data_IF_942882458960
#
_entry.id   IF_942882458960
#
_cell.length_a   1.000
_cell.length_b   1.000
_cell.length_c   1.000
_cell.angle_alpha   90.00
_cell.angle_beta   90.00
_cell.angle_gamma   90.00
#
_symmetry.space_group_name_H-M   'P 1'
#
loop_
_entity.id
_entity.type
_entity.pdbx_description
1 polymer ?
#
# COMPACT_ATOMS: atom_id res chain seq x y z
N UNK A 1 24.20 -19.21 3.30
CA UNK A 1 23.68 -18.21 3.29
C UNK A 1 23.33 -17.50 1.49
N UNK A 2 21.75 -17.97 1.36
CA UNK A 2 21.09 -17.10 -0.05
C UNK A 2 20.47 -16.13 0.98
N UNK A 3 20.98 -14.73 1.44
CA UNK A 3 20.56 -13.37 1.67
C UNK A 3 20.83 -12.48 0.59
N UNK A 4 20.41 -13.23 -1.00
CA UNK A 4 20.55 -12.01 -1.85
C UNK A 4 18.90 -12.00 -2.24
N UNK A 5 18.68 -11.13 -3.62
CA UNK A 5 17.70 -11.15 -3.95
C UNK A 5 16.89 -11.99 -4.30
N UNK A 6 17.27 -13.25 -4.77
CA UNK A 6 16.05 -14.36 -4.85
C UNK A 6 15.30 -14.29 -2.84
N UNK A 7 16.10 -14.18 -1.87
CA UNK A 7 15.17 -14.09 -0.78
C UNK A 7 13.96 -13.44 0.00
N UNK A 8 14.35 -12.21 -1.08
CA UNK A 8 13.15 -11.15 -0.95
C UNK A 8 12.61 -11.40 -2.14
N UNK A 9 12.51 -11.83 -2.63
CA UNK A 9 11.33 -11.82 -3.64
C UNK A 9 10.85 -13.29 -3.57
N UNK A 10 11.25 -14.08 -3.05
CA UNK A 10 10.56 -15.42 -2.35
C UNK A 10 9.68 -14.83 -0.97
N UNK A 11 10.40 -13.64 -0.70
CA UNK A 11 9.46 -13.46 0.77
C UNK A 11 8.27 -12.50 0.43
N UNK A 12 8.43 -12.01 -0.40
CA UNK A 12 7.54 -11.13 -1.28
C UNK A 12 6.18 -11.74 -1.59
N UNK A 13 4.80 -11.56 -1.69
CA UNK A 13 3.39 -12.01 -1.70
C UNK A 13 3.71 -12.05 -3.12
N UNK A 14 3.04 -12.80 -3.82
CA UNK A 14 2.85 -13.06 -4.96
C UNK A 14 2.38 -12.02 -6.17
N UNK A 15 1.33 -11.72 -5.33
CA UNK A 15 0.09 -10.60 -6.16
C UNK A 15 0.96 -9.56 -6.14
N UNK A 16 1.56 -8.54 -4.87
CA UNK A 16 2.36 -7.81 -5.07
C UNK A 16 3.50 -7.80 -5.66
N UNK A 17 4.34 -8.43 -6.01
CA UNK A 17 5.22 -9.11 -6.72
C UNK A 17 5.22 -8.94 -7.70
N UNK A 18 4.10 -9.80 -8.45
CA UNK A 18 3.93 -9.56 -9.68
C UNK A 18 3.50 -8.17 -10.43
N UNK A 19 2.89 -7.32 -9.34
CA UNK A 19 2.15 -6.04 -9.90
C UNK A 19 3.44 -5.14 -10.03
N UNK A 20 4.16 -4.84 -8.94
CA UNK A 20 5.72 -4.33 -9.23
C UNK A 20 6.75 -4.78 -10.24
N UNK A 21 6.64 -5.93 -10.56
CA UNK A 21 7.43 -6.60 -11.91
C UNK A 21 6.51 -5.91 -12.98
N UNK A 22 5.37 -5.55 -13.36
CA UNK A 22 4.49 -5.11 -14.13
C UNK A 22 4.87 -3.49 -14.60
N UNK A 23 4.39 -3.07 -13.35
CA UNK A 23 4.82 -1.49 -13.37
C UNK A 23 6.36 -1.17 -13.65
N UNK A 24 7.65 -1.68 -13.24
CA UNK A 24 8.65 -1.44 -13.58
C UNK A 24 9.07 -1.93 -14.81
N UNK A 25 8.57 -3.12 -15.42
CA UNK A 25 8.37 -3.60 -16.95
C UNK A 25 7.91 -1.94 -17.63
N UNK A 26 6.82 -1.77 -17.45
CA UNK A 26 5.90 -1.13 -18.48
C UNK A 26 6.56 0.29 -18.39
N UNK A 27 7.49 0.72 -17.29
CA UNK A 27 7.68 1.91 -17.25
C UNK A 27 9.49 2.26 -18.31
N UNK A 28 10.35 0.60 -17.56
CA UNK A 28 11.21 0.53 -18.53
C UNK A 28 10.83 0.72 -20.07
N UNK A 29 9.73 0.01 -20.45
CA UNK A 29 9.09 -0.03 -21.75
C UNK A 29 8.97 1.01 -22.50
N UNK A 30 8.48 1.71 -21.91
CA UNK A 30 8.01 3.59 -22.36
C UNK A 30 9.25 3.91 -22.23
N UNK A 31 10.23 4.15 -21.72
CA UNK A 31 12.07 4.79 -21.26
C UNK A 31 12.60 4.31 -22.57
N UNK A 32 12.31 2.78 -23.07
CA UNK A 32 13.41 2.11 -24.28
C UNK A 32 12.68 2.75 -25.89
N UNK A 33 11.11 3.93 -25.42
CA UNK A 33 10.95 4.16 -27.06
C UNK A 33 10.11 3.10 -27.33
N UNK A 34 9.42 1.92 -26.76
CA UNK A 34 8.85 0.97 -27.21
C UNK A 34 7.48 0.79 -27.17
N UNK A 35 6.77 1.30 -26.23
CA UNK A 35 5.62 2.07 -25.75
C UNK A 35 5.75 3.15 -25.79
N UNK A 36 4.12 4.28 -26.63
CA UNK A 36 4.52 6.15 -26.11
C UNK A 36 3.27 5.49 -25.30
N UNK A 37 3.66 6.77 -24.28
CA UNK A 37 2.80 6.96 -23.16
C UNK A 37 1.18 7.38 -23.88
N UNK A 38 0.91 7.65 -24.89
CA UNK A 38 0.06 8.15 -25.29
C UNK A 38 -0.98 6.72 -25.85
N UNK A 39 -0.17 5.43 -25.83
CA UNK A 39 -0.99 3.99 -26.21
C UNK A 39 -1.30 3.58 -24.92
N UNK A 40 -0.65 3.90 -23.67
CA UNK A 40 -1.33 3.62 -21.87
C UNK A 40 -2.16 4.27 -21.67
N UNK A 41 -2.88 5.42 -22.30
CA UNK A 41 -3.42 6.39 -22.04
C UNK A 41 -5.11 6.21 -22.33
N UNK A 42 -5.71 6.02 -20.87
CA UNK A 42 -7.06 5.63 -20.96
C UNK A 42 -7.61 6.53 -21.84
N UNK A 43 -8.67 5.74 -22.61
CA UNK A 43 -9.43 6.40 -23.44
C UNK A 43 -10.76 5.80 -24.08
N UNK A 44 -11.81 6.10 -23.63
CA UNK A 44 -13.18 5.17 -23.62
C UNK A 44 -13.57 5.22 -24.95
N UNK A 45 -13.43 6.28 -26.01
CA UNK A 45 -13.47 6.53 -26.63
C UNK A 45 -13.06 5.17 -28.40
N UNK A 46 -11.74 5.20 -27.81
CA UNK A 46 -11.04 4.05 -28.46
C UNK A 46 -11.10 2.38 -27.83
N UNK A 47 -11.60 2.79 -26.71
CA UNK A 47 -11.16 1.22 -25.98
C UNK A 47 -12.80 0.60 -26.49
N UNK A 48 -14.04 1.47 -26.57
CA UNK A 48 -15.63 0.64 -27.28
C UNK A 48 -15.49 0.53 -28.57
N UNK A 49 -14.91 1.85 -29.41
CA UNK A 49 -15.57 1.89 -30.88
C UNK A 49 -13.77 1.30 -31.54
N UNK A 50 -12.85 0.52 -30.81
CA UNK A 50 -11.66 0.02 -31.70
C UNK A 50 -11.30 -1.37 -30.95
N UNK A 51 -11.77 -1.83 -30.19
CA UNK A 51 -11.59 -2.78 -29.66
C UNK A 51 -10.21 -3.23 -28.68
N UNK A 52 -9.89 -2.09 -28.24
CA UNK A 52 -8.68 -2.08 -27.81
C UNK A 52 -8.67 -2.42 -26.63
N UNK A 53 -9.26 -3.08 -26.19
CA UNK A 53 -9.05 -3.91 -24.59
C UNK A 53 -7.54 -3.81 -23.78
N UNK A 54 -6.81 -4.23 -24.47
CA UNK A 54 -5.21 -4.08 -23.88
C UNK A 54 -5.21 -2.81 -22.66
N UNK A 55 -5.91 -1.67 -23.42
CA UNK A 55 -5.61 -0.44 -22.56
C UNK A 55 -6.24 -0.47 -21.39
N UNK A 56 -7.08 -1.07 -21.18
CA UNK A 56 -7.75 -1.65 -19.41
C UNK A 56 -6.70 -2.02 -18.94
N UNK A 57 -5.78 -2.79 -18.68
CA UNK A 57 -4.58 -3.31 -18.07
C UNK A 57 -3.83 -2.41 -18.57
N UNK A 58 -2.92 -2.28 -19.12
CA UNK A 58 -1.79 -1.08 -19.41
C UNK A 58 -2.33 0.13 -18.70
N UNK A 59 -3.00 0.93 -18.81
CA UNK A 59 -3.62 2.19 -17.86
C UNK A 59 -3.49 1.86 -16.34
N UNK A 60 -3.38 0.60 -15.66
CA UNK A 60 -3.43 0.53 -14.50
C UNK A 60 -1.88 -0.06 -14.07
N UNK A 61 -0.79 -0.27 -15.19
CA UNK A 61 0.92 -0.62 -14.93
C UNK A 61 1.54 0.65 -15.17
N UNK A 62 0.78 1.72 -15.74
CA UNK A 62 1.42 2.92 -15.80
C UNK A 62 1.20 4.44 -14.70
N UNK A 63 2.34 4.13 -13.63
CA UNK A 63 1.98 5.17 -12.79
C UNK A 63 2.75 6.23 -12.68
N UNK A 64 3.89 6.64 -13.09
CA UNK A 64 4.36 7.85 -13.48
C UNK A 64 5.92 8.00 -14.10
N UNK A 65 6.39 8.83 -14.90
CA UNK A 65 7.58 9.06 -15.72
C UNK A 65 8.85 8.35 -14.64
N UNK A 66 9.99 8.32 -15.31
CA UNK A 66 10.67 7.67 -14.61
C UNK A 66 11.55 8.69 -13.91
N UNK A 67 11.85 8.98 -12.26
CA UNK A 67 12.13 9.71 -11.55
C UNK A 67 12.20 10.03 -10.22
N UNK A 68 12.14 10.59 -9.50
CA UNK A 68 11.92 10.32 -8.43
C UNK A 68 10.59 10.18 -7.69
N UNK A 69 9.96 11.00 -8.74
CA UNK A 69 8.45 10.74 -8.12
C UNK A 69 7.89 8.92 -8.25
N UNK A 70 8.24 8.62 -9.27
CA UNK A 70 8.06 7.31 -9.71
C UNK A 70 8.89 6.04 -8.86
N UNK A 71 10.03 6.47 -7.97
CA UNK A 71 10.16 5.57 -7.08
C UNK A 71 9.49 6.04 -5.71
N UNK A 72 9.59 6.98 -5.39
CA UNK A 72 7.90 6.95 -4.11
C UNK A 72 6.97 6.30 -4.58
N UNK A 73 6.42 6.76 -5.74
CA UNK A 73 4.79 5.93 -5.52
C UNK A 73 5.04 4.57 -5.79
N UNK A 74 6.14 3.49 -6.14
CA UNK A 74 6.19 2.36 -6.27
C UNK A 74 6.81 1.93 -4.85
N UNK A 75 7.45 2.73 -4.02
CA UNK A 75 7.57 1.88 -3.09
C UNK A 75 6.89 1.82 -2.09
N UNK A 76 5.67 3.14 -1.98
CA UNK A 76 4.27 3.54 -1.43
C UNK A 76 3.54 2.29 -1.69
N UNK A 77 3.35 1.87 -3.21
CA UNK A 77 2.65 0.65 -3.79
C UNK A 77 3.17 -0.73 -2.79
N UNK A 78 4.25 -0.46 -2.94
CA UNK A 78 4.67 -2.12 -2.84
C UNK A 78 4.17 -2.68 -1.33
N UNK A 79 4.74 -1.16 -0.76
CA UNK A 79 4.72 -0.92 0.95
C UNK A 79 2.92 -0.99 1.69
N UNK A 80 2.27 -0.80 0.66
CA UNK A 80 0.69 -0.78 0.73
C UNK A 80 0.58 -2.18 -0.14
N UNK A 81 0.57 -2.58 -0.90
CA UNK A 81 0.11 -4.08 -1.76
C UNK A 81 0.82 -5.33 -0.57
N UNK A 82 2.26 -5.22 0.12
CA UNK A 82 2.24 -5.83 0.84
C UNK A 82 1.50 -5.90 2.39
N UNK A 83 1.71 -5.46 2.44
CA UNK A 83 0.78 -4.75 4.05
C UNK A 83 -0.59 -4.94 3.90
N UNK A 84 -1.32 -5.26 2.80
CA UNK A 84 -2.67 -5.56 2.37
C UNK A 84 -3.02 -7.10 2.36
N UNK A 85 -1.71 -7.62 1.39
CA UNK A 85 -1.70 -8.92 1.48
C UNK A 85 -1.26 -9.96 2.48
N UNK A 86 -0.30 -9.53 3.14
CA UNK A 86 0.17 -10.58 4.21
C UNK A 86 -1.18 -9.87 5.27
N UNK A 87 -0.70 -8.68 5.34
CA UNK A 87 -1.78 -7.99 7.12
C UNK A 87 -3.71 -8.54 6.31
N UNK A 88 -4.37 -7.68 5.84
CA UNK A 88 -5.91 -8.01 5.70
C UNK A 88 -5.95 -9.37 4.89
N UNK A 89 -4.91 -10.33 4.57
CA UNK A 89 -5.74 -11.12 3.44
C UNK A 89 -4.21 -12.17 3.54
N UNK A 90 -4.02 -13.02 4.80
CA UNK A 90 -3.40 -13.95 5.28
C UNK A 90 -3.66 -15.32 4.61
N UNK A 91 -2.88 -15.88 3.78
CA UNK A 91 -3.37 -16.97 2.79
C UNK A 91 -3.94 -16.77 1.89
N UNK A 92 -4.61 -15.67 1.85
CA UNK A 92 -5.94 -15.27 0.67
C UNK A 92 -5.59 -14.37 -0.19
N UNK A 93 -4.41 -14.69 -0.93
CA UNK A 93 -4.30 -14.03 -2.34
C UNK A 93 -5.16 -13.55 -3.33
N UNK A 94 -6.35 -14.86 -3.19
CA UNK A 94 -7.19 -14.52 -4.03
C UNK A 94 -8.69 -13.27 -4.08
N UNK A 95 -8.60 -13.32 -2.00
CA UNK A 95 -9.80 -12.14 -2.11
C UNK A 95 -9.14 -11.26 -2.34
N UNK A 96 -7.73 -10.73 -1.92
CA UNK A 96 -6.91 -9.20 -2.10
C UNK A 96 -7.34 -9.52 -3.63
N UNK A 97 -7.04 -10.20 -4.96
CA UNK A 97 -7.00 -10.20 -6.44
C UNK A 97 -8.07 -9.48 -6.61
N UNK A 98 -9.68 -10.10 -6.13
CA UNK A 98 -10.85 -9.39 -6.29
C UNK A 98 -10.98 -8.36 -5.48
N UNK A 99 -10.29 -7.55 -4.65
CA UNK A 99 -10.41 -6.39 -4.15
C UNK A 99 -9.72 -5.48 -5.41
N UNK A 100 -8.94 -5.87 -5.69
CA UNK A 100 -7.85 -5.05 -6.37
C UNK A 100 -8.85 -4.84 -7.96
N UNK A 101 -9.55 -6.05 -8.10
CA UNK A 101 -10.44 -5.96 -9.87
C UNK A 101 -11.77 -5.21 -9.52
N UNK A 102 -12.42 -5.30 -8.29
CA UNK A 102 -13.19 -4.48 -8.08
C UNK A 102 -12.93 -3.04 -7.78
N UNK A 103 -11.71 -2.77 -6.72
CA UNK A 103 -10.92 -1.56 -7.26
C UNK A 103 -11.21 -0.76 -8.52
N UNK A 104 -10.45 -1.63 -9.29
CA UNK A 104 -10.07 -1.39 -10.78
C UNK A 104 -11.11 -0.81 -11.52
N UNK A 105 -12.43 -1.73 -11.51
CA UNK A 105 -13.49 -1.25 -11.90
C UNK A 105 -14.16 -0.45 -11.80
N UNK A 106 -14.33 0.06 -10.37
CA UNK A 106 -14.64 1.30 -9.76
C UNK A 106 -14.00 2.63 -10.23
N UNK A 107 -12.68 2.78 -10.39
CA UNK A 107 -11.67 3.62 -10.87
C UNK A 107 -11.77 3.91 -11.94
N UNK A 108 -12.60 2.69 -12.78
CA UNK A 108 -13.21 2.68 -14.36
C UNK A 108 -14.07 3.47 -14.57
N UNK A 109 -15.17 3.62 -13.50
CA UNK A 109 -16.37 3.85 -13.85
C UNK A 109 -15.53 5.53 -13.06
N UNK A 110 -14.85 5.51 -12.46
CA UNK A 110 -14.60 7.64 -11.89
C UNK A 110 -14.03 7.91 -12.94
N UNK A 111 -12.73 7.50 -13.61
CA UNK A 111 -11.93 7.98 -14.29
C UNK A 111 -12.73 9.52 -15.12
N UNK A 112 -13.80 8.82 -16.11
CA UNK A 112 -14.65 10.55 -16.64
C UNK A 112 -14.82 11.40 -15.83
N UNK A 113 -15.27 11.17 -14.67
CA UNK A 113 -15.79 12.05 -13.61
C UNK A 113 -14.62 12.89 -13.43
N UNK A 114 -13.36 12.35 -13.30
CA UNK A 114 -11.94 13.16 -12.56
C UNK A 114 -11.47 13.56 -13.43
N UNK A 115 -11.59 13.25 -15.10
CA UNK A 115 -10.65 13.82 -15.75
C UNK A 115 -8.88 12.88 -15.86
N UNK A 116 -9.01 11.96 -15.04
CA UNK A 116 -7.79 10.77 -14.93
C UNK A 116 -7.83 10.03 -16.21
N UNK A 117 -6.41 10.31 -16.68
CA UNK A 117 -6.37 9.39 -17.23
C UNK A 117 -5.49 7.69 -17.53
N UNK A 118 -4.24 7.78 -16.35
CA UNK A 118 -3.58 7.13 -15.80
C UNK A 118 -4.12 6.49 -14.38
N UNK A 119 -4.65 5.23 -14.34
CA UNK A 119 -5.44 5.01 -13.25
C UNK A 119 -4.50 4.01 -12.75
N UNK A 120 -3.16 3.75 -12.79
CA UNK A 120 -2.41 3.32 -11.57
C UNK A 120 -2.01 3.91 -10.23
N UNK A 121 -2.02 5.39 -9.86
CA UNK A 121 -1.66 6.39 -9.09
C UNK A 121 -3.32 6.39 -8.39
N UNK A 122 -4.66 6.59 -8.65
CA UNK A 122 -5.79 5.96 -8.41
C UNK A 122 -6.06 4.82 -7.35
N UNK A 123 -5.55 3.95 -8.17
CA UNK A 123 -5.76 2.34 -7.70
C UNK A 123 -4.92 2.11 -6.65
N UNK A 124 -3.33 3.19 -6.89
CA UNK A 124 -2.89 2.62 -5.65
C UNK A 124 -3.07 3.43 -4.23
N UNK A 125 -3.95 4.82 -4.58
CA UNK A 125 -4.03 5.23 -3.26
C UNK A 125 -5.40 5.03 -2.78
N UNK A 126 -6.32 4.19 -3.78
CA UNK A 126 -7.52 2.93 -3.41
C UNK A 126 -7.31 2.26 -2.31
N UNK A 127 -5.97 1.64 -2.53
CA UNK A 127 -5.88 0.30 -1.49
C UNK A 127 -4.56 0.83 -0.49
N UNK A 128 -3.74 1.87 -0.62
CA UNK A 128 -3.46 2.59 0.71
C UNK A 128 -4.40 3.20 1.53
N UNK A 129 -5.31 4.01 1.18
CA UNK A 129 -6.86 3.96 1.71
C UNK A 129 -7.34 2.92 2.49
N UNK A 130 -7.81 1.63 1.65
CA UNK A 130 -7.95 0.57 2.40
C UNK A 130 -7.28 0.05 3.57
N UNK A 131 -6.45 0.20 3.72
CA UNK A 131 -5.26 -0.56 4.86
C UNK A 131 -5.22 0.74 5.49
N UNK A 132 -4.95 1.96 5.23
CA UNK A 132 -5.06 2.84 6.41
C UNK A 132 -6.68 2.87 7.25
N UNK A 133 -7.58 2.71 6.59
CA UNK A 133 -9.05 2.66 7.31
C UNK A 133 -9.03 1.22 8.21
N UNK A 134 -8.31 0.09 7.82
CA UNK A 134 -8.52 -1.26 8.38
C UNK A 134 -7.57 -1.31 9.25
N UNK A 135 -6.28 -0.60 9.44
CA UNK A 135 -5.39 -0.57 10.49
C UNK A 135 -5.37 0.85 11.29
N UNK A 136 -6.46 1.75 11.35
CA UNK A 136 -5.96 3.19 12.01
C UNK A 136 -4.86 3.23 13.33
N UNK A 137 -4.90 2.02 13.93
CA UNK A 137 -4.00 2.62 15.43
C UNK A 137 -2.52 1.83 15.07
N UNK A 138 -2.18 1.24 14.00
CA UNK A 138 -0.46 1.48 13.49
C UNK A 138 0.04 2.71 13.21
N UNK A 139 1.10 3.04 14.05
CA UNK A 139 2.22 3.70 13.95
C UNK A 139 3.11 3.76 12.60
N UNK A 140 3.21 4.26 11.79
CA UNK A 140 4.14 4.01 10.99
C UNK A 140 5.22 5.56 10.54
N UNK A 141 6.86 5.11 10.50
CA UNK A 141 7.70 6.00 9.81
C UNK A 141 7.68 6.07 8.36
N UNK A 142 7.54 7.13 7.85
CA UNK A 142 7.69 7.12 6.14
C UNK A 142 9.16 7.33 6.34
N UNK A 143 9.87 6.48 6.11
CA UNK A 143 11.04 7.04 5.46
C UNK A 143 12.21 7.28 6.72
N UNK A 144 11.64 6.85 8.22
CA UNK A 144 12.21 6.61 9.19
C UNK A 144 12.00 8.36 10.12
N UNK A 145 11.63 9.51 9.17
CA UNK A 145 11.50 10.87 9.66
C UNK A 145 10.18 10.98 9.98
N UNK A 146 9.26 10.76 9.39
CA UNK A 146 7.94 11.90 10.01
C UNK A 146 7.38 10.33 10.47
N UNK A 147 7.20 10.00 11.37
CA UNK A 147 6.08 9.26 12.54
C UNK A 147 4.80 9.57 12.73
N UNK A 148 3.81 9.24 12.36
CA UNK A 148 2.39 9.28 12.02
C UNK A 148 1.72 8.16 12.27
N UNK A 149 0.51 8.40 12.68
CA UNK A 149 -0.64 6.67 12.68
C UNK A 149 -1.38 6.84 11.33
N UNK A 150 -1.35 5.64 11.07
CA UNK A 150 -2.09 5.21 9.40
C UNK A 150 -3.04 5.76 9.08
N UNK A 151 -3.90 6.38 9.84
CA UNK A 151 -5.04 6.69 9.27
C UNK A 151 -4.99 7.92 8.62
N UNK A 152 -3.90 8.55 9.10
CA UNK A 152 -3.20 10.30 8.30
C UNK A 152 -2.42 9.73 6.53
N UNK A 153 -2.68 8.26 6.26
CA UNK A 153 -1.26 8.16 5.80
C UNK A 153 -1.70 8.31 4.04
N UNK A 154 -3.08 8.57 4.08
CA UNK A 154 -3.79 8.92 2.35
C UNK A 154 -3.67 11.00 2.35
N UNK A 155 -3.97 10.94 3.33
CA UNK A 155 -3.53 12.55 3.31
C UNK A 155 -1.86 12.54 3.36
N UNK A 156 -1.45 12.35 4.29
CA UNK A 156 0.27 12.77 3.92
C UNK A 156 0.89 12.09 2.76
N UNK A 157 0.05 11.41 1.87
CA UNK A 157 0.44 11.12 0.71
C UNK A 157 0.13 11.59 -0.10
N UNK A 158 -1.18 12.62 0.33
CA UNK A 158 -1.73 13.66 -0.88
C UNK A 158 -0.92 14.94 -0.88
N UNK A 159 -0.07 15.26 0.23
CA UNK A 159 0.60 15.93 0.96
C UNK A 159 2.15 16.21 0.26
N UNK A 160 2.37 14.85 -0.11
CA UNK A 160 4.01 14.65 -0.67
C UNK A 160 3.74 14.42 -2.05
N UNK A 161 2.91 14.32 -2.66
CA UNK A 161 2.78 14.75 -4.35
C UNK A 161 2.46 16.13 -4.46
N UNK A 162 1.46 16.61 -3.74
CA UNK A 162 1.23 18.68 -3.95
C UNK A 162 2.51 19.21 -3.52
N UNK A 163 3.80 18.89 -2.78
CA UNK A 163 4.64 19.31 -2.72
C UNK A 163 5.91 18.64 -3.47
N UNK A 164 5.76 17.84 -4.15
CA UNK A 164 6.31 17.96 -5.07
C UNK A 164 5.90 18.40 -6.50
N UNK A 165 5.03 19.05 -6.70
CA UNK A 165 4.01 19.71 -7.98
C UNK A 165 3.68 18.79 -8.90
N UNK A 166 3.10 18.12 -8.33
CA UNK A 166 2.00 16.78 -9.53
C UNK A 166 0.56 17.53 -8.85
N UNK A 167 -0.33 16.44 -9.72
CA UNK A 167 -1.51 17.05 -10.40
C UNK A 167 -2.15 15.98 -8.54
N UNK A 168 -3.19 16.52 -7.88
CA UNK A 168 -3.58 15.84 -6.80
C UNK A 168 -4.97 15.19 -7.31
N UNK A 169 -5.42 15.57 -8.12
CA UNK A 169 -6.64 14.90 -8.68
C UNK A 169 -6.83 13.33 -9.10
N UNK A 170 -5.70 12.63 -9.32
CA UNK A 170 -5.90 11.24 -9.17
C UNK A 170 -5.95 10.80 -7.79
N UNK A 171 -5.07 11.38 -6.67
CA UNK A 171 -4.84 11.16 -5.45
C UNK A 171 -6.55 10.86 -4.98
N UNK A 172 -7.22 12.05 -5.01
CA UNK A 172 -8.07 12.43 -4.50
C UNK A 172 -9.44 11.67 -4.92
N UNK A 173 -9.12 10.77 -6.39
CA UNK A 173 -10.41 10.10 -6.99
C UNK A 173 -9.60 8.72 -6.39
N UNK A 174 -8.42 8.61 -6.40
CA UNK A 174 -8.42 6.73 -5.30
C UNK A 174 -8.91 7.01 -3.83
N UNK A 175 -8.83 8.39 -3.00
CA UNK A 175 -9.29 8.36 -1.61
C UNK A 175 -11.16 7.89 -1.74
N UNK A 176 -11.48 8.90 -2.86
CA UNK A 176 -12.74 8.74 -2.68
C UNK A 176 -13.62 7.08 -3.23
N UNK A 177 -12.89 6.10 -4.07
CA UNK A 177 -12.60 4.96 -4.43
C UNK A 177 -12.59 4.38 -3.39
N UNK A 178 -11.20 4.69 -3.05
CA UNK A 178 -11.41 3.94 -1.65
C UNK A 178 -12.28 3.75 -0.32
N UNK A 179 -13.00 5.01 -0.04
CA UNK A 179 -14.18 4.91 0.72
C UNK A 179 -14.68 4.32 0.27
N UNK A 180 -15.79 4.45 -0.78
CA UNK A 180 -16.66 3.45 -1.23
C UNK A 180 -16.62 2.14 -1.37
N UNK A 181 -15.20 1.56 -1.38
CA UNK A 181 -15.21 -0.23 -1.26
C UNK A 181 -15.02 -0.66 0.41
N UNK A 182 -14.66 0.48 0.80
CA UNK A 182 -14.26 0.47 2.21
C UNK A 182 -15.41 0.46 2.99
N UNK A 183 -16.83 1.58 2.28
CA UNK A 183 -17.91 0.94 2.92
C UNK A 183 -19.08 -0.02 2.92
N UNK A 184 -18.17 -0.41 1.21
CA UNK A 184 -19.06 -1.86 0.77
C UNK A 184 -18.68 -2.87 1.75
N UNK A 185 -16.97 -2.99 2.24
CA UNK A 185 -16.35 -4.44 2.14
C UNK A 185 -16.44 -4.67 3.88
N UNK A 186 -16.22 -3.24 4.80
CA UNK A 186 -16.24 -3.38 6.08
C UNK A 186 -17.64 -2.46 6.72
N UNK A 187 -18.04 -1.47 6.01
CA UNK A 187 -19.24 -0.99 6.67
C UNK A 187 -20.58 -1.42 6.64
N UNK A 188 -21.01 -2.16 5.46
CA UNK A 188 -22.09 -2.42 4.89
C UNK A 188 -22.45 -3.72 5.45
N UNK A 189 -21.58 -4.83 5.60
CA UNK A 189 -21.78 -5.98 6.17
C UNK A 189 -22.04 -5.70 8.15
N UNK A 190 -21.48 -4.66 8.15
CA UNK A 190 -21.82 -4.36 10.17
C UNK A 190 -23.06 -4.55 10.38
N UNK A 191 -23.85 -3.43 9.40
CA UNK A 191 -25.48 -2.91 9.17
C UNK A 191 -26.27 -4.24 8.90
N UNK A 192 -26.18 -4.87 7.24
CA UNK A 192 -27.13 -5.80 6.86
C UNK A 192 -26.81 -6.86 7.39
N UNK A 193 -25.51 -7.29 8.53
CA UNK A 193 -25.46 -8.85 8.92
C UNK A 193 -24.77 -9.76 7.47
N UNK A 194 -24.74 -9.28 6.70
CA UNK A 194 -24.36 -10.21 5.37
C UNK A 194 -23.13 -9.32 4.20
N UNK A 195 -21.88 -9.93 4.25
CA UNK A 195 -21.20 -9.59 3.06
C UNK A 195 -21.39 -10.09 1.57
N UNK A 196 -21.81 -8.76 1.14
CA UNK A 196 -22.52 -8.71 -0.49
C UNK A 196 -21.38 -8.60 -0.92
N UNK A 197 -19.97 -7.94 -0.83
CA UNK A 197 -18.99 -8.10 -1.88
C UNK A 197 -17.97 -9.73 -1.34
N UNK A 198 -18.23 -10.39 -1.01
CA UNK A 198 -18.34 -11.89 -0.88
C UNK A 198 -17.54 -12.24 -2.18
N UNK A 199 -16.03 -12.94 -1.73
CA UNK A 199 -15.31 -13.31 -3.40
C UNK A 199 -16.55 -14.57 -3.89
N UNK A 200 -16.72 -14.55 -5.21
CA UNK A 200 -17.46 -15.48 -5.79
C UNK A 200 -16.77 -16.79 -5.29
N UNK A 201 -17.61 -17.96 -5.02
CA UNK A 201 -16.95 -19.20 -4.65
C UNK A 201 -16.32 -19.84 -6.38
N UNK A 202 -16.60 -19.61 -7.48
CA UNK A 202 -16.18 -19.96 -9.14
C UNK A 202 -14.94 -19.56 -8.67
N UNK A 203 -14.29 -18.23 -8.66
CA UNK A 203 -12.87 -17.45 -8.42
C UNK A 203 -12.64 -17.89 -7.75
N UNK A 204 -13.13 -18.32 -6.36
CA UNK A 204 -11.78 -18.77 -5.29
C UNK A 204 -11.13 -20.34 -6.15
N UNK A 205 -12.18 -21.71 -6.80
CA UNK A 205 -12.09 -22.45 -7.40
C UNK A 205 -11.48 -22.30 -8.53
N UNK A 206 -11.27 -21.05 -9.66
CA UNK A 206 -10.34 -20.77 -10.45
C UNK A 206 -9.43 -21.35 -10.22
N UNK A 207 -8.50 -20.69 -8.71
CA UNK A 207 -7.34 -19.99 -8.36
C UNK A 207 -7.06 -21.09 -7.20
N UNK A 208 -7.77 -22.17 -7.57
CA UNK A 208 -7.65 -23.76 -6.00
C UNK A 208 -8.00 -23.32 -4.68
N UNK A 209 -8.66 -21.96 -3.81
CA UNK A 209 -8.34 -21.79 -3.15
C UNK A 209 -9.61 -22.14 -2.48
N UNK A 210 -9.63 -23.34 -0.68
CA UNK A 210 -10.39 -23.28 -0.42
C UNK A 210 -11.67 -22.15 -0.04
N UNK A 211 -12.88 -22.35 -0.03
CA UNK A 211 -14.20 -21.52 0.34
C UNK A 211 -14.04 -21.45 2.27
N UNK A 212 -13.00 -20.38 2.61
CA UNK A 212 -13.19 -20.05 3.68
C UNK A 212 -14.22 -19.12 4.11
N UNK A 213 -14.86 -19.23 5.27
CA UNK A 213 -16.49 -18.86 5.87
C UNK A 213 -16.37 -17.72 6.75
N UNK A 214 -15.36 -16.98 6.74
CA UNK A 214 -14.43 -15.63 7.81
C UNK A 214 -14.67 -15.04 6.85
N UNK A 215 -15.07 -13.75 7.21
CA UNK A 215 -15.18 -12.40 6.74
C UNK A 215 -13.82 -12.25 7.25
N UNK A 216 -13.54 -10.58 7.28
CA UNK A 216 -12.29 -10.04 7.53
C UNK A 216 -12.06 -10.76 9.05
N UNK A 217 -11.24 -11.61 9.20
CA UNK A 217 -10.70 -12.19 10.66
C UNK A 217 -10.47 -10.93 11.66
N UNK A 218 -11.36 -10.78 12.97
CA UNK A 218 -10.87 -10.00 13.93
C UNK A 218 -9.78 -10.52 14.97
N UNK A 219 -8.93 -11.70 14.30
CA UNK A 219 -7.66 -12.24 15.33
C UNK A 219 -6.43 -11.95 14.89
N UNK A 220 -6.57 -11.45 13.92
CA UNK A 220 -5.46 -10.92 12.99
C UNK A 220 -5.07 -9.56 13.29
N UNK A 221 -6.21 -8.77 13.11
CA UNK A 221 -6.31 -7.51 14.08
C UNK A 221 -5.34 -7.51 15.49
N UNK A 222 -5.78 -8.18 15.95
CA UNK A 222 -5.10 -8.58 17.54
C UNK A 222 -3.83 -9.02 17.40
N UNK A 223 -3.06 -9.47 16.78
CA UNK A 223 -1.68 -10.42 16.27
C UNK A 223 -0.82 -9.24 15.97
N UNK A 224 -1.56 -7.95 14.66
CA UNK A 224 -0.66 -7.19 14.26
C UNK A 224 -0.31 -5.97 15.52
N UNK A 225 -1.49 -6.16 16.27
CA UNK A 225 -1.76 -4.72 17.44
C UNK A 225 -0.44 -5.44 18.77
N UNK A 226 -0.20 -6.86 18.93
CA UNK A 226 0.50 -7.31 19.75
C UNK A 226 1.60 -7.23 19.15
N UNK A 227 2.24 -7.50 18.18
CA UNK A 227 3.60 -7.28 17.20
C UNK A 227 3.98 -6.44 17.11
N UNK A 228 2.82 -5.06 17.26
CA UNK A 228 3.59 -3.92 17.17
C UNK A 228 3.49 -2.89 18.42
N UNK A 229 2.71 -3.48 19.16
CA UNK A 229 3.15 -2.91 20.73
C UNK A 229 4.38 -3.86 21.16
N UNK A 230 4.93 -5.23 21.01
CA UNK A 230 5.89 -5.80 21.42
C UNK A 230 7.55 -5.03 20.91
N UNK A 231 6.96 -4.35 19.49
CA UNK A 231 8.12 -3.39 18.70
C UNK A 231 7.99 -2.21 19.49
N UNK A 232 7.30 -1.81 20.26
CA UNK A 232 6.60 -0.56 20.47
C UNK A 232 8.14 -0.34 21.92
N UNK A 233 7.47 -1.73 22.88
CA UNK A 233 8.16 -1.61 23.82
C UNK A 233 9.42 -2.15 24.09
N UNK A 234 10.13 -2.63 22.68
CA UNK A 234 12.03 -2.85 22.80
C UNK A 234 12.57 -1.49 22.32
N UNK A 235 11.87 -0.89 21.32
CA UNK A 235 12.00 0.91 21.08
C UNK A 235 12.31 1.65 22.45
N UNK A 236 11.35 1.60 23.38
CA UNK A 236 11.20 2.26 24.25
C UNK A 236 12.28 1.86 25.17
N UNK A 237 12.52 0.68 25.72
CA UNK A 237 13.69 -0.36 26.35
C UNK A 237 15.21 -0.13 25.74
N UNK A 238 15.15 0.28 24.71
CA UNK A 238 16.79 0.71 24.14
C UNK A 238 16.78 2.44 24.10
N UNK A 239 15.68 3.30 24.20
CA UNK A 239 15.97 4.39 23.96
C UNK A 239 16.32 4.25 26.04
N UNK A 240 15.53 3.93 26.73
CA UNK A 240 15.55 3.96 28.05
C UNK A 240 16.95 3.49 28.30
N UNK A 241 17.86 2.11 27.88
CA UNK A 241 19.09 1.87 28.48
C UNK A 241 20.04 2.74 27.57
N UNK A 242 19.40 3.65 26.14
CA UNK A 242 20.67 4.62 25.95
C UNK A 242 20.76 6.25 26.97
N UNK A 243 19.80 6.18 27.62
CA UNK A 243 19.71 7.13 28.77
C UNK A 243 20.23 6.78 29.98
N UNK A 244 19.82 5.91 30.10
CA UNK A 244 20.53 5.22 31.50
C UNK A 244 22.00 5.14 31.57
N UNK A 245 22.60 5.04 30.30
CA UNK A 245 23.76 4.53 29.78
C UNK A 245 24.39 5.92 29.29
N UNK A 246 24.15 6.96 28.74
CA UNK A 246 24.42 8.31 29.32
C UNK A 246 24.57 8.73 30.33
N UNK A 247 23.92 8.82 31.51
CA UNK A 247 23.55 9.43 33.16
C UNK A 247 24.64 8.36 33.28
N UNK A 248 25.07 7.58 33.50
CA UNK A 248 26.29 6.82 34.06
C UNK A 248 27.60 7.01 33.61
N UNK A 249 27.90 7.65 32.08
CA UNK A 249 29.24 7.94 31.63
C UNK A 249 29.70 9.92 31.98
N UNK A 250 28.26 10.09 32.31
CA UNK A 250 28.15 11.76 32.93
C UNK A 250 28.88 11.72 34.25
N UNK A 251 28.32 10.78 35.07
CA UNK A 251 28.19 10.61 36.75
C UNK A 251 30.06 10.03 36.92
N UNK A 252 30.39 8.99 35.63
CA UNK A 252 31.52 8.52 35.92
C UNK A 252 32.85 10.00 35.37
N UNK A 253 32.45 10.85 34.86
CA UNK A 253 33.38 11.46 34.42
C UNK A 253 33.29 13.33 35.40
N UNK A 254 32.08 12.95 36.26
CA UNK A 254 32.01 14.07 37.77
C UNK A 254 32.94 13.18 38.36
N UNK A 255 32.69 12.10 38.99
CA UNK A 255 33.79 11.68 39.94
C UNK A 255 34.88 11.69 39.58
N UNK A 256 35.73 11.87 38.21
CA UNK A 256 36.80 11.61 37.96
C UNK A 256 37.35 12.94 37.98
N UNK A 257 35.86 14.10 37.52
CA UNK A 257 36.83 15.61 37.89
C UNK A 257 36.92 15.72 39.30
N UNK A 258 35.82 15.52 40.21
CA UNK A 258 36.19 15.74 41.74
C UNK A 258 37.43 14.61 41.98
N UNK A 259 37.89 14.01 41.44
CA UNK A 259 39.03 13.20 42.00
C UNK A 259 40.36 14.24 42.00
N UNK A 260 40.58 14.87 40.88
CA UNK A 260 41.55 15.55 40.59
C UNK A 260 41.77 17.06 40.98
N UNK A 261 40.81 17.80 41.92
CA UNK A 261 40.76 18.79 42.77
C UNK A 261 41.60 19.04 44.24
N UNK A 262 41.81 17.41 44.42
CA UNK A 262 42.39 17.21 46.17
C UNK A 262 43.83 17.41 45.71
#
# INVERSE_FOLDING_TARGET
MEAGLGGIIRNTPVVTRLWIFLVIGTTTLTKLGFIDHLDLYFNYGLIFRRYQFWRLITCFLYIAPFGVNFLFQVILLYMTCRRLEEGSYPGRSVDFMFVIIIAGILNLVLAPFFKVFFLGIPLSFTLGYLWARRFPMVHMSIYGVLRFRAKYLPWVRVALSFLMGFSAYPDFMGIVSGHIIFFFLDCLPELVGKNILKTPNFFRRIFGQLPDNQGFDPIFQEIIQNNEQENQIEIENENENQFENENNSDNEEEEEEEEIVL
#
